data_IF_196171201801
#
_entry.id   IF_196171201801
#
_cell.length_a   1.000
_cell.length_b   1.000
_cell.length_c   1.000
_cell.angle_alpha   90.00
_cell.angle_beta   90.00
_cell.angle_gamma   90.00
#
_symmetry.space_group_name_H-M   'P 1'
#
loop_
_entity.id
_entity.type
_entity.pdbx_description
1 polymer ?
#
# COMPACT_ATOMS: atom_id res chain seq x y z
N UNK A 1 -29.98 9.67 15.37
CA UNK A 1 -28.90 9.42 13.90
C UNK A 1 -26.85 9.05 14.64
N UNK A 2 -26.87 9.17 15.69
CA UNK A 2 -25.19 9.17 16.35
C UNK A 2 -25.25 7.70 15.89
N UNK A 3 -25.85 6.51 15.81
CA UNK A 3 -25.12 4.85 15.97
C UNK A 3 -24.30 4.61 14.95
N UNK A 4 -24.41 5.20 13.58
CA UNK A 4 -23.72 4.61 12.27
C UNK A 4 -22.34 5.52 12.00
N UNK A 5 -22.12 6.52 12.85
CA UNK A 5 -20.21 7.00 12.77
C UNK A 5 -19.92 6.13 13.46
N UNK A 6 -19.71 5.95 14.91
CA UNK A 6 -19.36 5.45 15.19
C UNK A 6 -18.52 3.73 15.26
N UNK A 7 -20.22 3.31 14.18
CA UNK A 7 -19.55 1.66 13.77
C UNK A 7 -18.71 1.69 12.71
N UNK A 8 -18.41 2.86 12.17
CA UNK A 8 -17.65 3.14 10.65
C UNK A 8 -16.33 3.40 11.35
N UNK A 9 -15.79 3.99 11.99
CA UNK A 9 -14.73 4.46 12.74
C UNK A 9 -14.05 3.03 13.25
N UNK A 10 -15.18 2.09 13.84
CA UNK A 10 -14.91 0.91 14.13
C UNK A 10 -14.48 -0.18 13.83
N UNK A 11 -14.83 -0.30 12.54
CA UNK A 11 -14.64 -1.12 11.56
C UNK A 11 -13.20 -0.74 10.49
N UNK A 12 -13.35 0.85 10.43
CA UNK A 12 -11.99 1.37 9.98
C UNK A 12 -11.13 0.73 10.74
N UNK A 13 -10.74 1.16 12.47
CA UNK A 13 -9.83 0.72 12.96
C UNK A 13 -9.51 -0.86 13.04
N UNK A 14 -10.53 -1.44 13.22
CA UNK A 14 -10.68 -2.76 12.67
C UNK A 14 -9.47 -3.48 12.24
N UNK A 15 -10.33 -3.10 10.59
CA UNK A 15 -9.69 -3.48 9.42
C UNK A 15 -8.38 -3.25 9.28
N UNK A 16 -7.96 -1.64 9.93
CA UNK A 16 -6.55 -1.34 10.12
C UNK A 16 -5.16 -2.77 11.17
N UNK A 17 -5.89 -2.80 11.72
CA UNK A 17 -5.39 -3.49 12.85
C UNK A 17 -4.92 -4.88 12.74
N UNK A 18 -6.08 -5.43 11.66
CA UNK A 18 -6.06 -6.94 11.08
C UNK A 18 -5.31 -6.68 10.25
N UNK A 19 -5.25 -5.63 9.18
CA UNK A 19 -4.73 -5.98 7.62
C UNK A 19 -3.17 -5.45 7.49
N UNK A 20 -3.31 -3.80 8.34
CA UNK A 20 -2.40 -3.08 8.12
C UNK A 20 -0.81 -3.03 8.62
N UNK A 21 -1.05 -3.22 10.35
CA UNK A 21 -0.23 -3.29 11.64
C UNK A 21 0.42 -4.79 11.48
N UNK A 22 -0.11 -5.57 11.21
CA UNK A 22 0.29 -6.87 11.03
C UNK A 22 1.92 -6.92 10.25
N UNK A 23 1.53 -6.12 8.75
CA UNK A 23 2.59 -5.86 7.73
C UNK A 23 3.65 -5.13 7.91
N UNK A 24 3.50 -3.96 9.05
CA UNK A 24 4.57 -2.94 9.10
C UNK A 24 5.77 -2.84 10.06
N UNK A 25 5.92 -4.41 10.80
CA UNK A 25 6.75 -4.11 11.59
C UNK A 25 8.24 -4.32 10.55
N UNK A 26 9.52 -4.12 11.21
CA UNK A 26 10.68 -4.09 10.69
C UNK A 26 10.46 -2.99 9.03
N UNK A 27 9.72 -2.80 8.55
CA UNK A 27 9.19 -1.87 7.50
C UNK A 27 9.39 -0.18 7.14
N UNK A 28 10.15 -0.06 6.35
CA UNK A 28 9.92 1.43 5.84
C UNK A 28 8.67 1.65 4.81
N UNK A 29 7.52 2.48 5.98
CA UNK A 29 5.95 2.70 5.04
C UNK A 29 6.16 3.80 4.18
N UNK A 30 5.39 3.75 2.95
CA UNK A 30 5.25 5.04 2.55
C UNK A 30 3.31 4.92 2.39
N UNK A 31 3.10 5.99 2.37
CA UNK A 31 1.26 6.46 1.79
C UNK A 31 0.97 7.61 1.26
N UNK A 32 0.39 7.58 0.51
CA UNK A 32 -0.47 8.35 -0.47
C UNK A 32 -1.16 9.37 0.59
N UNK A 33 -1.61 10.62 -0.19
CA UNK A 33 -1.99 11.74 0.89
C UNK A 33 -3.19 11.11 1.09
N UNK A 34 -4.21 10.25 0.45
CA UNK A 34 -5.55 9.51 0.95
C UNK A 34 -5.29 8.67 2.23
N UNK A 35 -4.35 7.71 1.95
CA UNK A 35 -3.78 6.55 2.99
C UNK A 35 -3.61 7.50 4.03
N UNK A 36 -2.59 8.83 4.21
CA UNK A 36 -2.18 9.31 4.84
C UNK A 36 -3.14 10.12 6.20
N UNK A 37 -4.12 10.86 5.49
CA UNK A 37 -5.60 11.12 5.89
C UNK A 37 -6.27 10.10 6.48
N UNK A 38 -6.73 9.16 5.66
CA UNK A 38 -7.56 8.22 6.40
C UNK A 38 -6.50 7.30 7.76
N UNK A 39 -5.12 7.37 7.84
CA UNK A 39 -4.31 7.21 9.07
C UNK A 39 -4.32 8.21 10.11
N UNK A 40 -4.63 9.66 9.95
CA UNK A 40 -4.36 10.66 10.60
C UNK A 40 -6.16 10.05 11.25
N UNK A 41 -7.24 10.12 10.87
CA UNK A 41 -8.66 9.94 11.17
C UNK A 41 -8.93 8.44 12.31
N UNK A 42 -8.18 7.71 12.01
CA UNK A 42 -7.72 6.84 13.10
C UNK A 42 -7.31 6.59 14.22
N UNK A 43 -5.58 6.26 14.05
CA UNK A 43 -5.01 5.94 15.30
C UNK A 43 -3.67 6.74 15.09
N UNK A 44 -3.54 7.82 14.02
CA UNK A 44 -2.35 8.60 13.54
C UNK A 44 -0.91 7.75 13.42
N UNK A 45 -0.04 8.49 13.05
CA UNK A 45 0.75 7.84 12.75
C UNK A 45 1.94 7.57 13.61
N UNK A 46 1.77 7.46 15.04
CA UNK A 46 2.20 7.00 16.27
C UNK A 46 2.05 5.38 16.43
N UNK A 47 0.82 5.37 15.84
CA UNK A 47 0.28 3.61 15.55
C UNK A 47 1.24 2.76 14.68
N UNK A 48 1.70 3.47 13.59
CA UNK A 48 3.11 2.19 12.99
C UNK A 48 3.87 1.90 13.48
N UNK A 49 4.28 3.62 14.22
CA UNK A 49 6.02 3.58 14.32
C UNK A 49 5.83 2.45 16.14
N UNK A 50 4.82 2.69 16.49
CA UNK A 50 4.87 1.66 17.87
C UNK A 50 4.73 0.51 17.28
N UNK A 51 3.79 -0.07 16.38
CA UNK A 51 3.63 -1.13 15.75
C UNK A 51 4.92 -1.92 15.12
N UNK A 52 6.23 -1.31 15.17
CA UNK A 52 7.56 -1.42 14.56
C UNK A 52 7.78 -1.08 13.30
N UNK A 53 6.98 -0.20 12.76
CA UNK A 53 7.86 0.48 11.28
C UNK A 53 8.64 1.29 11.71
N UNK A 54 9.76 1.39 10.73
CA UNK A 54 11.09 1.79 11.19
C UNK A 54 11.17 3.30 10.61
N UNK A 55 10.55 4.30 9.68
CA UNK A 55 10.28 4.86 9.16
C UNK A 55 9.01 4.86 8.57
N UNK A 56 8.33 6.25 8.16
CA UNK A 56 7.16 6.32 7.47
C UNK A 56 6.98 7.60 6.53
N UNK A 57 6.76 7.62 5.80
CA UNK A 57 7.25 8.94 4.53
C UNK A 57 6.17 8.94 3.63
N UNK A 58 5.98 9.84 2.64
CA UNK A 58 5.30 10.12 1.69
C UNK A 58 5.87 9.32 0.68
N UNK A 59 4.52 8.66 -0.21
CA UNK A 59 4.92 8.16 -1.37
C UNK A 59 4.95 9.12 -2.41
N UNK A 60 6.47 9.59 -3.00
CA UNK A 60 6.90 10.46 -3.80
C UNK A 60 7.81 9.76 -4.58
N UNK A 61 8.34 10.25 -5.91
CA UNK A 61 9.14 10.23 -6.76
C UNK A 61 10.65 10.18 -6.05
N UNK A 62 10.98 11.45 -5.26
CA UNK A 62 12.45 11.61 -4.71
C UNK A 62 12.67 11.05 -3.13
N UNK A 63 11.54 9.84 -2.87
CA UNK A 63 11.60 8.70 -2.00
C UNK A 63 12.83 7.51 -2.26
N UNK A 64 13.18 6.58 -1.27
CA UNK A 64 14.08 6.00 -1.22
C UNK A 64 14.14 5.01 0.05
N UNK A 65 14.49 3.97 -0.25
CA UNK A 65 15.27 3.27 1.50
C UNK A 65 16.75 3.67 1.32
N UNK A 66 16.89 4.20 2.63
CA UNK A 66 17.94 5.15 2.52
C UNK A 66 19.37 3.70 2.96
N UNK A 67 19.14 2.61 3.26
CA UNK A 67 20.25 2.14 4.16
C UNK A 67 19.68 0.33 4.12
N UNK A 68 20.69 -0.71 4.27
CA UNK A 68 20.64 -1.64 4.55
C UNK A 68 19.83 -2.44 5.41
N UNK A 69 19.28 -1.50 6.59
CA UNK A 69 18.05 -1.80 7.76
C UNK A 69 16.94 -1.38 7.03
N UNK A 70 15.97 -0.84 5.89
CA UNK A 70 15.70 -0.64 5.38
C UNK A 70 15.37 -1.84 4.06
N UNK A 71 15.24 -2.79 4.36
CA UNK A 71 15.45 -3.98 2.84
C UNK A 71 13.90 -3.96 3.01
N UNK A 72 12.52 -3.70 3.99
CA UNK A 72 11.46 -3.96 3.91
C UNK A 72 10.47 -2.72 3.47
N UNK A 73 9.69 -3.34 2.80
CA UNK A 73 9.26 -2.04 2.06
C UNK A 73 7.60 -2.04 2.20
N UNK A 74 6.48 -1.36 2.52
CA UNK A 74 5.11 -1.24 2.78
C UNK A 74 4.69 -0.01 2.35
N UNK A 75 3.71 -0.13 1.03
CA UNK A 75 3.08 0.78 0.08
C UNK A 75 1.81 0.70 0.59
N UNK A 76 1.30 1.70 1.40
CA UNK A 76 -0.49 1.70 1.59
C UNK A 76 -1.08 2.78 0.53
N UNK A 77 -1.88 2.31 -0.04
CA UNK A 77 -2.43 3.56 -0.82
C UNK A 77 -3.87 3.46 -1.72
N UNK A 78 -4.59 4.81 -1.40
CA UNK A 78 -5.77 4.91 -1.89
C UNK A 78 -5.90 4.80 -3.25
N UNK A 79 -4.83 5.35 -4.27
CA UNK A 79 -4.90 5.84 -5.88
C UNK A 79 -5.16 4.23 -6.20
N UNK A 80 -5.59 4.10 -7.91
CA UNK A 80 -5.60 3.29 -8.25
C UNK A 80 -4.38 2.63 -8.83
N UNK A 81 -3.34 1.67 -8.59
CA UNK A 81 -2.08 0.68 -8.67
C UNK A 81 -2.17 1.18 -10.16
N UNK A 82 -2.24 2.21 -10.48
CA UNK A 82 -1.79 2.75 -12.43
C UNK A 82 -0.90 3.82 -12.53
N UNK A 83 -0.73 4.22 -13.84
CA UNK A 83 -0.21 5.60 -14.12
C UNK A 83 0.72 6.17 -12.90
N UNK A 84 0.38 7.20 -12.46
CA UNK A 84 1.17 7.86 -11.57
C UNK A 84 1.42 7.69 -10.49
N UNK A 85 0.55 6.66 -9.62
CA UNK A 85 0.73 5.94 -8.21
C UNK A 85 1.85 4.62 -8.70
N UNK A 86 1.61 4.23 -9.49
CA UNK A 86 2.49 2.77 -9.92
C UNK A 86 3.58 3.31 -10.44
N UNK A 87 3.53 4.83 -11.14
CA UNK A 87 4.98 5.30 -11.56
C UNK A 87 5.64 5.82 -10.20
N UNK A 88 5.52 5.99 -8.92
CA UNK A 88 6.08 6.53 -7.51
C UNK A 88 6.34 5.44 -7.22
N UNK A 89 5.34 4.61 -7.02
CA UNK A 89 5.61 3.00 -6.32
C UNK A 89 7.05 2.45 -7.32
N UNK A 90 7.36 2.86 -8.54
CA UNK A 90 8.25 2.15 -9.34
C UNK A 90 9.60 2.81 -9.63
N UNK A 91 9.99 4.30 -8.91
CA UNK A 91 10.82 5.34 -8.60
C UNK A 91 11.34 4.84 -7.33
N UNK A 92 10.30 4.55 -6.24
CA UNK A 92 10.63 4.16 -5.05
C UNK A 92 11.52 3.04 -4.46
N UNK A 93 10.83 2.25 -5.86
CA UNK A 93 11.41 0.38 -5.54
C UNK A 93 12.63 0.22 -6.39
N UNK A 94 13.21 1.34 -7.59
CA UNK A 94 13.96 0.94 -8.52
C UNK A 94 14.93 2.13 -7.43
N UNK A 95 14.78 3.00 -6.54
CA UNK A 95 15.62 3.73 -5.99
C UNK A 95 16.16 2.94 -5.12
N UNK A 96 16.09 1.58 -4.79
CA UNK A 96 16.01 1.16 -3.03
C UNK A 96 16.77 -0.45 -3.09
N UNK A 97 17.47 -0.87 -2.08
CA UNK A 97 17.52 -2.41 -1.77
C UNK A 97 16.29 -3.36 -1.16
N UNK A 98 14.88 -2.90 -1.71
CA UNK A 98 14.02 -3.81 -1.07
C UNK A 98 14.64 -5.38 -0.97
N UNK A 99 14.37 -6.03 0.01
CA UNK A 99 13.94 -7.32 -0.79
C UNK A 99 12.22 -8.34 -0.19
N UNK A 100 11.90 -7.11 0.27
CA UNK A 100 10.44 -7.41 0.66
C UNK A 100 9.81 -6.19 0.54
N UNK A 101 8.76 -6.47 -0.51
CA UNK A 101 7.95 -5.26 -1.00
C UNK A 101 6.09 -6.23 -0.78
N UNK A 102 5.25 -4.66 -0.19
CA UNK A 102 3.64 -5.08 0.01
C UNK A 102 2.93 -3.89 -0.38
N UNK A 103 2.16 -4.00 -0.72
CA UNK A 103 1.27 -3.34 -1.61
C UNK A 103 0.08 -3.27 -0.77
N UNK A 104 -0.47 -2.33 -0.11
CA UNK A 104 -1.70 -2.58 0.31
C UNK A 104 -2.46 -1.32 -0.11
N UNK A 105 -3.69 -1.58 -0.85
CA UNK A 105 -4.94 -0.57 -2.06
C UNK A 105 -6.01 -0.70 -0.92
N UNK A 106 -6.68 0.35 -0.48
CA UNK A 106 -7.88 0.71 -0.20
C UNK A 106 -8.81 1.06 -1.13
N UNK A 107 -8.24 1.22 -2.26
CA UNK A 107 -9.00 1.04 -4.09
C UNK A 107 -9.54 -0.32 -4.05
N UNK A 108 -11.16 -0.49 -4.43
CA UNK A 108 -11.62 -1.72 -4.77
C UNK A 108 -11.02 -2.07 -5.94
N UNK A 109 -11.32 -3.25 -6.72
CA UNK A 109 -10.54 -3.96 -7.69
C UNK A 109 -11.13 -3.61 -8.99
N UNK A 110 -12.87 -3.00 -8.68
CA UNK A 110 -13.18 -2.51 -10.03
C UNK A 110 -13.03 -1.06 -10.45
N UNK A 111 -12.59 -0.47 -9.48
CA UNK A 111 -11.91 0.62 -9.59
C UNK A 111 -10.49 1.05 -9.84
N UNK A 112 -9.71 -0.25 -9.73
CA UNK A 112 -8.34 -0.60 -10.54
C UNK A 112 -8.99 -1.11 -12.33
N UNK A 113 -9.82 -1.83 -12.05
CA UNK A 113 -9.81 -2.05 -14.14
C UNK A 113 -10.51 -0.99 -14.58
N UNK A 114 -11.38 0.02 -14.03
CA UNK A 114 -11.75 0.82 -14.72
C UNK A 114 -10.83 2.28 -14.84
N UNK A 115 -9.84 2.10 -14.17
CA UNK A 115 -8.48 2.97 -14.10
C UNK A 115 -7.53 2.87 -15.82
N UNK A 116 -7.85 1.00 -15.67
CA UNK A 116 -6.94 0.70 -16.63
C UNK A 116 -7.22 0.79 -18.21
N UNK A 117 -8.76 0.14 -18.03
CA UNK A 117 -9.76 -0.40 -19.24
C UNK A 117 -10.87 0.24 -19.91
N UNK A 118 -11.12 1.30 -18.49
CA UNK A 118 -12.35 1.63 -18.83
C UNK A 118 -13.78 1.43 -18.20
N UNK A 119 -14.48 0.97 -18.96
CA UNK A 119 -16.19 0.19 -18.85
C UNK A 119 -15.72 -1.18 -18.10
N UNK A 120 -16.76 -1.66 -17.54
CA UNK A 120 -16.26 -2.70 -16.34
C UNK A 120 -16.91 -4.00 -17.03
N UNK A 121 -16.14 -4.68 -17.02
CA UNK A 121 -16.33 -6.37 -18.09
C UNK A 121 -16.57 -7.40 -16.53
N UNK A 122 -17.34 -8.10 -17.14
CA UNK A 122 -17.49 -9.79 -16.67
C UNK A 122 -16.44 -11.20 -16.35
N UNK A 123 -15.15 -10.41 -16.49
CA UNK A 123 -13.68 -11.09 -16.21
C UNK A 123 -13.24 -10.91 -14.81
N UNK A 124 -12.58 -11.82 -14.26
CA UNK A 124 -12.21 -12.19 -12.89
C UNK A 124 -11.52 -11.12 -12.10
N UNK A 125 -12.09 -9.91 -11.42
CA UNK A 125 -11.25 -9.02 -10.83
C UNK A 125 -10.62 -9.48 -10.26
N UNK A 126 -9.98 -10.68 -10.08
CA UNK A 126 -8.58 -11.54 -9.53
C UNK A 126 -7.32 -10.71 -10.12
N UNK A 127 -7.37 -10.62 -11.58
CA UNK A 127 -6.18 -10.80 -12.70
C UNK A 127 -5.74 -9.34 -12.32
N UNK A 128 -6.50 -8.43 -11.99
CA UNK A 128 -6.31 -7.21 -12.17
C UNK A 128 -5.09 -6.87 -11.20
N UNK A 129 -4.24 -7.38 -10.54
CA UNK A 129 -3.50 -7.49 -9.66
C UNK A 129 -2.20 -8.37 -10.13
N UNK A 130 -2.34 -9.28 -10.68
CA UNK A 130 -1.09 -9.78 -10.85
C UNK A 130 0.19 -9.29 -11.89
N UNK A 131 -0.40 -8.35 -12.67
CA UNK A 131 0.46 -7.40 -13.73
C UNK A 131 0.93 -6.43 -12.90
N UNK A 132 0.81 -6.05 -11.55
CA UNK A 132 1.46 -5.15 -10.43
C UNK A 132 2.14 -6.51 -9.82
N UNK A 133 1.97 -7.15 -9.26
CA UNK A 133 3.13 -8.37 -8.49
C UNK A 133 4.06 -8.26 -9.68
N UNK A 134 3.91 -8.60 -10.87
CA UNK A 134 5.08 -9.14 -12.06
C UNK A 134 5.74 -7.86 -12.04
N UNK A 135 5.35 -6.50 -12.16
CA UNK A 135 6.49 -5.41 -12.26
C UNK A 135 6.90 -5.23 -10.90
N UNK A 136 6.31 -5.22 -9.63
CA UNK A 136 7.04 -5.24 -8.33
C UNK A 136 8.06 -6.50 -8.49
N UNK A 137 7.99 -7.56 -8.97
CA UNK A 137 9.14 -8.46 -9.09
C UNK A 137 10.33 -8.42 -9.97
N UNK A 138 9.86 -7.50 -11.11
CA UNK A 138 10.97 -6.73 -12.21
C UNK A 138 11.54 -5.50 -11.61
N UNK A 139 11.74 -4.59 -10.90
CA UNK A 139 11.81 -3.74 -9.99
C UNK A 139 12.91 -4.24 -9.15
N UNK A 140 12.36 -5.33 -8.38
CA UNK A 140 12.96 -5.65 -7.27
C UNK A 140 14.55 -6.31 -7.76
N UNK A 141 14.57 -6.82 -9.01
CA UNK A 141 15.06 -7.82 -9.77
C UNK A 141 15.33 -9.31 -9.27
N UNK A 142 13.88 -9.39 -9.49
CA UNK A 142 13.68 -11.02 -9.06
C UNK A 142 14.04 -11.96 -7.94
N UNK A 143 13.71 -11.23 -6.69
CA UNK A 143 14.11 -12.28 -5.70
C UNK A 143 12.76 -12.22 -5.04
N UNK A 144 12.90 -13.06 -4.03
CA UNK A 144 11.61 -13.89 -3.27
C UNK A 144 10.47 -12.91 -2.48
N UNK A 145 9.54 -12.70 -2.94
CA UNK A 145 8.84 -12.09 -2.38
C UNK A 145 7.05 -12.63 -1.53
N UNK A 146 6.79 -12.08 -0.89
CA UNK A 146 5.37 -11.69 -0.36
C UNK A 146 4.49 -11.29 -0.94
N UNK A 147 4.22 -10.95 -1.95
CA UNK A 147 2.98 -9.64 -2.37
C UNK A 147 1.69 -10.11 -2.13
N UNK A 148 1.54 -9.25 -0.90
CA UNK A 148 0.00 -9.43 -0.55
C UNK A 148 -0.94 -7.86 -0.84
N UNK A 149 -1.82 -7.90 -1.96
CA UNK A 149 -2.45 -6.98 -2.36
C UNK A 149 -3.84 -7.32 -2.35
N UNK A 150 -4.27 -5.99 -1.19
CA UNK A 150 -5.67 -6.13 -0.50
C UNK A 150 -6.86 -5.37 -1.11
N UNK A 151 -7.81 -6.21 -1.52
CA UNK A 151 -9.09 -5.54 -2.02
C UNK A 151 -10.24 -5.28 -1.12
#
# INVERSE_FOLDING_TARGET
MQGSSIAVDKIATELWAAEVIPRVKDAVVYLDDHMAEALHWNRGLAWLLDSGALAVRELSYFESGLSKAEEKAVFIVGEPLVGPCLSRIAAVVRASCFTCCTVITSCPPAAHHSALYGAVPQQELRDSFLHVEEQLLDWMGNMVHEIILWA
#
